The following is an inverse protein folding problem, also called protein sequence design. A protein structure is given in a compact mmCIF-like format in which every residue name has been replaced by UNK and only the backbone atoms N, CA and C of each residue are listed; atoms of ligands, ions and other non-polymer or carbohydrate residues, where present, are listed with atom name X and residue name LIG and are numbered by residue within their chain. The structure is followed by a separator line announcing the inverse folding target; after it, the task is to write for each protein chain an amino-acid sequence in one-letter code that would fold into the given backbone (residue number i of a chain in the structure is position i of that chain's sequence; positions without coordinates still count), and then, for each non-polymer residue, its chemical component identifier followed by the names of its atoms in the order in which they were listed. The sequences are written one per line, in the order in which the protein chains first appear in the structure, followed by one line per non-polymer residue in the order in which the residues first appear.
data_IF_962920056880
#
_entry.id   IF_962920056880
#
_cell.length_a   1.000
_cell.length_b   1.000
_cell.length_c   1.000
_cell.angle_alpha   90.00
_cell.angle_beta   90.00
_cell.angle_gamma   90.00
#
_symmetry.space_group_name_H-M   'P 1'
#
loop_
_entity.id
_entity.type
_entity.pdbx_description
1 polymer ?
#
# COMPACT_ATOMS: atom_id res chain seq x y z
N UNK A 1 15.04 -16.40 9.61
CA UNK A 1 13.67 -15.99 9.72
C UNK A 1 13.72 -14.72 10.64
N UNK A 2 13.13 -13.73 10.09
CA UNK A 2 13.35 -12.44 11.45
C UNK A 2 12.85 -12.53 12.40
N UNK A 3 13.82 -12.32 13.21
CA UNK A 3 13.81 -12.20 14.76
C UNK A 3 12.40 -11.61 14.87
N UNK A 4 11.34 -12.45 15.52
CA UNK A 4 10.11 -11.53 15.95
C UNK A 4 10.26 -10.82 16.81
N UNK A 5 10.95 -9.56 16.90
CA UNK A 5 11.22 -8.83 17.73
C UNK A 5 10.01 -7.92 18.37
N UNK A 6 8.82 -8.10 17.75
CA UNK A 6 7.44 -7.32 17.37
C UNK A 6 6.12 -8.32 18.03
N UNK A 7 5.83 -7.47 18.71
CA UNK A 7 4.29 -7.87 19.61
C UNK A 7 2.92 -7.63 18.50
N UNK A 8 2.18 -8.47 18.46
CA UNK A 8 0.66 -8.25 17.75
C UNK A 8 -0.08 -8.75 18.83
N UNK A 9 -1.47 -8.02 18.57
CA UNK A 9 -2.72 -8.27 19.36
C UNK A 9 -3.31 -9.68 19.68
N UNK A 10 -2.48 -10.78 18.56
CA UNK A 10 -2.63 -12.20 18.30
C UNK A 10 -0.91 -12.95 18.29
N UNK A 11 -1.22 -14.22 19.14
CA UNK A 11 -0.31 -15.24 18.55
C UNK A 11 -0.16 -16.17 17.50
N UNK A 12 0.54 -16.04 16.50
CA UNK A 12 0.77 -16.96 15.06
C UNK A 12 1.98 -17.72 14.97
N UNK A 13 1.81 -19.02 14.78
CA UNK A 13 2.21 -19.92 14.44
C UNK A 13 3.01 -19.63 13.47
N UNK A 14 4.93 -19.72 13.73
CA UNK A 14 6.03 -19.79 12.75
C UNK A 14 5.71 -20.17 11.43
N UNK A 15 5.95 -19.23 10.68
CA UNK A 15 6.17 -19.33 8.68
C UNK A 15 5.01 -18.87 8.23
N UNK A 16 3.78 -18.36 9.00
CA UNK A 16 2.64 -17.52 8.31
C UNK A 16 3.42 -16.49 8.57
N UNK A 17 4.10 -15.84 8.58
CA UNK A 17 3.98 -13.97 8.52
C UNK A 17 4.88 -14.27 6.95
N UNK A 18 4.09 -13.63 6.16
CA UNK A 18 4.30 -13.11 4.64
C UNK A 18 5.36 -11.58 4.74
N UNK A 19 5.31 -11.05 5.92
CA UNK A 19 5.83 -9.90 5.79
C UNK A 19 7.44 -10.02 5.75
N UNK A 20 7.96 -9.22 4.82
CA UNK A 20 9.76 -9.23 5.39
C UNK A 20 10.00 -8.36 6.18
N UNK A 21 9.55 -7.40 7.12
CA UNK A 21 9.99 -6.29 7.43
C UNK A 21 8.77 -5.64 8.07
N UNK A 22 8.35 -4.90 9.08
CA UNK A 22 7.49 -3.84 10.17
C UNK A 22 7.82 -2.67 9.34
N UNK A 23 7.11 -2.39 8.19
CA UNK A 23 6.72 -1.03 7.62
C UNK A 23 5.70 -0.24 8.30
N UNK A 24 4.47 -0.87 8.57
CA UNK A 24 3.10 -0.20 8.81
C UNK A 24 1.69 -1.05 9.16
N UNK A 25 2.37 -2.75 9.17
CA UNK A 25 2.01 -3.70 9.68
C UNK A 25 2.99 -4.99 9.72
N UNK A 26 2.00 -6.58 10.13
CA UNK A 26 2.51 -7.41 9.80
C UNK A 26 1.42 -8.15 9.26
N UNK A 27 1.92 -9.06 7.64
CA UNK A 27 0.59 -9.87 7.06
C UNK A 27 1.07 -10.91 7.70
N UNK A 28 -0.02 -11.77 7.92
CA UNK A 28 0.18 -13.46 8.32
C UNK A 28 -0.85 -14.14 7.58
N UNK A 29 -0.66 -15.11 6.71
CA UNK A 29 -1.49 -16.52 6.19
C UNK A 29 -1.72 -17.06 6.92
N UNK A 30 -3.07 -16.99 6.82
CA UNK A 30 -3.71 -18.16 7.83
C UNK A 30 -4.59 -19.00 7.37
N UNK A 31 -5.15 -19.13 5.80
CA UNK A 31 -5.46 -19.90 5.40
C UNK A 31 -4.90 -19.79 3.71
N UNK A 32 -5.39 -20.77 2.90
CA UNK A 32 -4.83 -21.00 1.29
C UNK A 32 -5.16 -19.68 0.95
N UNK A 33 -7.01 -19.20 1.67
CA UNK A 33 -7.75 -18.36 1.03
C UNK A 33 -7.71 -16.70 1.82
N UNK A 34 -6.95 -17.32 2.61
CA UNK A 34 -7.22 -16.14 3.92
C UNK A 34 -5.83 -15.69 4.49
N UNK A 35 -5.39 -14.31 4.55
CA UNK A 35 -4.34 -13.51 4.98
C UNK A 35 -5.10 -12.41 5.81
N UNK A 36 -4.56 -12.02 6.85
CA UNK A 36 -4.32 -10.71 7.98
C UNK A 36 -3.27 -10.06 8.42
N UNK A 37 -3.55 -8.82 7.88
CA UNK A 37 -2.75 -7.37 8.47
C UNK A 37 -3.34 -7.04 9.63
N UNK A 38 -2.11 -7.04 10.65
CA UNK A 38 -2.04 -6.69 12.08
C UNK A 38 -0.96 -5.29 12.39
N UNK A 39 -1.52 -4.11 12.87
CA UNK A 39 -0.61 -3.72 13.71
C UNK A 39 0.31 -4.17 14.26
N UNK A 40 1.33 -3.79 14.53
CA UNK A 40 2.92 -4.30 15.44
C UNK A 40 3.08 -3.17 16.60
N UNK A 41 4.15 -4.15 17.46
CA UNK A 41 4.77 -2.75 18.62
C UNK A 41 5.94 -3.53 19.22
N UNK A 42 6.57 -2.64 18.96
CA UNK A 42 8.20 -3.34 19.16
C UNK A 42 8.20 -3.40 20.60
N UNK A 43 8.96 -4.03 21.38
CA UNK A 43 9.41 -4.39 22.94
C UNK A 43 10.52 -3.04 23.03
N UNK A 44 9.90 -2.22 23.94
CA UNK A 44 10.74 -1.28 24.06
C UNK A 44 11.56 -1.53 25.38
N UNK A 45 12.69 -1.83 24.72
CA UNK A 45 13.90 -2.06 26.22
C UNK A 45 14.41 -0.78 27.42
N UNK A 46 13.67 -0.99 27.86
CA UNK A 46 13.50 -0.06 29.24
C UNK A 46 15.36 0.00 29.62
N UNK A 47 15.99 1.14 29.86
CA UNK A 47 17.14 1.17 30.56
C UNK A 47 18.24 1.22 29.80
N UNK A 48 19.28 1.22 28.51
CA UNK A 48 19.77 1.32 27.83
C UNK A 48 20.22 2.60 27.13
N UNK A 49 19.05 2.42 26.58
CA UNK A 49 19.12 4.09 25.23
C UNK A 49 17.68 4.18 25.35
N UNK A 50 17.80 5.75 25.52
CA UNK A 50 16.87 6.63 25.88
C UNK A 50 15.92 6.83 24.00
N UNK A 51 16.74 6.97 23.37
CA UNK A 51 16.68 7.78 22.18
C UNK A 51 16.11 6.09 21.31
N UNK A 52 16.91 5.07 21.02
CA UNK A 52 16.32 4.17 20.90
C UNK A 52 14.87 3.46 21.50
N UNK A 53 14.48 3.57 22.73
CA UNK A 53 13.00 3.91 23.63
C UNK A 53 11.75 4.54 22.89
N UNK A 54 12.53 5.83 22.29
CA UNK A 54 11.59 6.32 22.13
C UNK A 54 11.19 6.22 20.43
N UNK A 55 12.07 6.01 19.66
CA UNK A 55 12.01 5.67 18.44
C UNK A 55 11.08 4.24 18.53
N UNK A 56 11.31 3.65 18.95
CA UNK A 56 10.24 2.46 19.30
C UNK A 56 8.90 2.40 19.78
N UNK A 57 9.09 3.64 20.74
CA UNK A 57 7.31 3.83 20.82
C UNK A 57 6.84 4.29 19.58
N UNK A 58 7.46 5.51 19.09
CA UNK A 58 6.58 6.07 17.90
C UNK A 58 6.64 5.19 16.70
N UNK A 59 7.61 4.20 16.37
CA UNK A 59 6.98 3.06 15.37
C UNK A 59 6.18 2.73 15.79
N UNK A 60 5.72 2.06 17.03
CA UNK A 60 4.49 1.54 17.49
C UNK A 60 3.48 2.31 17.41
N UNK A 61 3.06 3.13 17.83
CA UNK A 61 2.18 4.36 17.76
C UNK A 61 2.10 4.42 16.32
N UNK A 62 2.82 4.51 15.19
CA UNK A 62 2.74 4.49 13.75
C UNK A 62 2.14 3.51 13.42
N UNK A 63 2.61 2.55 13.88
CA UNK A 63 1.96 1.23 12.94
C UNK A 63 0.64 1.11 13.14
N UNK A 64 -0.18 1.63 14.31
CA UNK A 64 -1.16 1.35 15.27
C UNK A 64 -1.62 2.19 14.32
N UNK A 65 -1.65 3.55 14.17
CA UNK A 65 -2.16 4.93 13.64
C UNK A 65 -2.83 4.40 12.29
N UNK A 66 -1.57 4.05 11.56
CA UNK A 66 -1.44 3.89 9.82
C UNK A 66 -2.71 2.70 9.77
N UNK A 67 -2.57 1.63 10.54
CA UNK A 67 -3.71 0.34 10.87
C UNK A 67 -5.00 0.93 11.01
N UNK A 68 -5.23 1.83 12.03
CA UNK A 68 -6.40 2.18 12.16
C UNK A 68 -7.20 3.16 10.57
N UNK A 69 -6.15 3.73 10.14
CA UNK A 69 -6.57 4.71 8.67
C UNK A 69 -6.82 3.60 7.48
N UNK A 70 -6.14 2.81 7.24
CA UNK A 70 -5.78 1.63 6.38
C UNK A 70 -7.52 0.95 6.50
N UNK A 71 -7.93 0.38 8.15
CA UNK A 71 -8.96 0.16 8.25
C UNK A 71 -10.04 0.77 7.98
N UNK A 72 -10.53 1.94 8.46
CA UNK A 72 -11.82 2.56 8.36
C UNK A 72 -11.43 3.29 6.40
N UNK A 73 -10.51 2.72 5.53
CA UNK A 73 -10.20 3.00 4.50
C UNK A 73 -10.99 1.62 3.77
N UNK A 74 -10.93 0.65 4.43
CA UNK A 74 -11.42 -0.66 3.81
C UNK A 74 -12.90 -0.62 4.18
N UNK A 75 -12.65 -0.16 5.53
CA UNK A 75 -14.93 0.34 5.91
C UNK A 75 -15.38 1.15 4.99
N UNK A 76 -14.79 2.13 4.49
CA UNK A 76 -15.24 3.02 3.56
C UNK A 76 -15.44 2.26 2.33
N UNK A 77 -14.50 1.64 1.43
CA UNK A 77 -14.17 0.93 0.69
C UNK A 77 -15.98 -0.21 0.51
N UNK A 78 -16.13 -0.91 1.49
CA UNK A 78 -16.96 -1.95 1.81
C UNK A 78 -18.73 -1.13 1.81
N UNK A 79 -18.65 -0.20 2.37
CA UNK A 79 -19.64 0.90 2.75
C UNK A 79 -20.24 1.15 0.82
N UNK A 80 -19.24 1.48 0.27
CA UNK A 80 -19.49 1.81 -1.20
C UNK A 80 -19.01 0.67 -2.03
N UNK A 81 -19.40 -0.37 -1.95
CA UNK A 81 -18.95 -1.66 -3.30
C UNK A 81 -19.81 -1.09 -4.82
N UNK A 82 -18.87 -0.33 -5.06
CA UNK A 82 -18.64 -0.24 -6.55
C UNK A 82 -17.45 -1.49 -7.61
N UNK A 83 -18.11 -2.15 -8.53
CA UNK A 83 -17.36 -3.21 -8.67
C UNK A 83 -16.19 -3.04 -9.13
N UNK A 84 -15.18 -1.80 -8.65
CA UNK A 84 -14.01 -1.81 -9.88
C UNK A 84 -12.65 -1.26 -8.81
N UNK A 85 -12.75 -1.30 -7.77
CA UNK A 85 -11.61 -1.11 -7.04
C UNK A 85 -10.30 -2.47 -7.09
N UNK A 86 -10.45 -3.01 -8.59
CA UNK A 86 -10.86 -4.48 -8.46
C UNK A 86 -10.12 -5.08 -9.63
N UNK A 87 -10.28 -4.61 -10.96
CA UNK A 87 -10.52 -5.31 -12.08
C UNK A 87 -9.39 -4.69 -13.45
N UNK A 88 -8.80 -3.50 -13.36
CA UNK A 88 -7.46 -3.36 -14.27
C UNK A 88 -7.00 -2.18 -14.35
N UNK A 89 -5.52 -2.10 -13.93
CA UNK A 89 -4.64 -0.86 -13.38
C UNK A 89 -5.72 0.37 -13.30
N UNK A 90 -6.54 0.40 -11.99
CA UNK A 90 -7.67 1.56 -12.42
C UNK A 90 -8.23 1.41 -10.77
N UNK A 91 -7.62 1.63 -9.90
CA UNK A 91 -8.10 1.70 -8.36
C UNK A 91 -8.13 3.07 -8.58
N UNK A 92 -6.98 4.26 -9.11
CA UNK A 92 -6.85 5.01 -9.45
C UNK A 92 -8.30 5.94 -9.06
N UNK A 93 -8.83 6.16 -10.26
CA UNK A 93 -10.25 7.06 -10.57
C UNK A 93 -11.25 7.04 -9.51
N UNK A 94 -10.90 5.62 -9.09
CA UNK A 94 -12.21 5.54 -7.93
C UNK A 94 -11.54 6.33 -6.46
N UNK A 95 -10.44 6.26 -6.07
CA UNK A 95 -9.51 6.87 -5.24
C UNK A 95 -9.50 8.25 -5.31
N UNK A 96 -9.31 8.71 -6.43
CA UNK A 96 -9.77 10.12 -7.05
C UNK A 96 -11.32 10.41 -7.03
N UNK A 97 -12.02 9.56 -6.75
CA UNK A 97 -13.30 9.89 -6.86
C UNK A 97 -13.80 10.67 -5.55
N UNK A 98 -13.37 9.87 -4.77
CA UNK A 98 -13.19 9.96 -2.92
C UNK A 98 -12.54 10.55 -2.94
N UNK A 99 -11.68 11.16 -3.30
CA UNK A 99 -10.61 11.96 -2.53
C UNK A 99 -9.73 12.00 -2.26
N UNK A 100 -9.01 10.77 -2.28
CA UNK A 100 -7.82 9.83 -1.74
C UNK A 100 -6.90 9.55 -3.17
N UNK A 101 -5.66 9.57 -2.89
CA UNK A 101 -4.34 8.85 -3.24
C UNK A 101 -4.46 7.51 -2.61
N UNK A 102 -3.48 6.37 -3.39
CA UNK A 102 -2.55 5.54 -2.61
C UNK A 102 -1.44 5.34 -1.83
N UNK A 103 -0.46 6.52 -2.09
CA UNK A 103 0.48 7.08 -1.10
C UNK A 103 1.89 6.20 -1.90
N UNK A 104 1.56 4.24 -1.35
CA UNK A 104 2.53 3.61 -1.93
C UNK A 104 2.15 2.64 -3.15
N UNK A 105 1.91 3.06 -3.92
CA UNK A 105 1.68 2.38 -5.35
C UNK A 105 3.35 1.90 -5.99
N UNK A 106 3.14 0.60 -5.86
CA UNK A 106 4.36 -0.31 -6.33
C UNK A 106 4.26 -1.51 -7.09
N UNK A 107 4.52 -2.33 -7.88
CA UNK A 107 4.15 -3.93 -8.43
C UNK A 107 3.93 -4.59 -6.74
N UNK A 108 4.21 -4.96 -6.32
CA UNK A 108 4.55 -5.73 -4.93
C UNK A 108 3.04 -5.32 -4.32
N UNK A 109 2.97 -4.20 -4.33
CA UNK A 109 0.99 -3.72 -3.78
C UNK A 109 0.22 -3.91 -4.85
N UNK A 110 0.02 -5.07 -6.70
CA UNK A 110 -0.58 -5.52 -7.44
C UNK A 110 -0.65 -6.89 -7.14
N UNK A 111 -2.10 -7.31 -7.48
CA UNK A 111 -2.17 -9.04 -7.24
C UNK A 111 -3.10 -8.97 -8.05
N UNK A 112 -3.49 -10.37 -8.89
CA UNK A 112 -3.96 -11.06 -9.44
C UNK A 112 -4.94 -12.01 -8.74
N UNK A 113 -6.19 -11.77 -8.69
CA UNK A 113 -7.52 -12.32 -8.27
C UNK A 113 -7.77 -13.91 -8.89
N UNK A 114 -8.55 -14.86 -8.51
CA UNK A 114 -9.19 -15.74 -9.31
C UNK A 114 -9.90 -15.72 -10.28
N UNK A 115 -10.38 -14.75 -10.94
CA UNK A 115 -10.89 -14.45 -11.85
C UNK A 115 -10.10 -13.51 -12.94
N UNK A 116 -8.69 -13.41 -12.38
CA UNK A 116 -7.56 -12.56 -13.53
C UNK A 116 -7.83 -11.18 -13.98
N UNK A 117 -8.42 -10.85 -12.41
CA UNK A 117 -8.56 -8.90 -12.60
C UNK A 117 -7.01 -8.69 -11.26
N UNK A 118 -6.68 -7.70 -11.89
CA UNK A 118 -5.77 -6.73 -11.28
C UNK A 118 -6.42 -6.14 -10.20
N UNK A 119 -5.76 -6.17 -8.50
CA UNK A 119 -6.36 -5.82 -7.38
C UNK A 119 -5.24 -4.96 -7.19
N UNK A 120 -5.32 -3.63 -6.72
CA UNK A 120 -4.44 -2.79 -5.56
C UNK A 120 -4.23 -3.62 -4.14
N UNK A 121 -3.66 -3.47 -3.53
CA UNK A 121 -3.95 -3.95 -2.12
C UNK A 121 -2.50 -3.24 -1.03
N UNK A 122 -2.76 -2.68 0.23
CA UNK A 122 -1.87 -1.96 0.86
C UNK A 122 -1.80 -0.58 0.82
N UNK A 123 -3.03 0.00 1.40
CA UNK A 123 -3.39 1.40 1.79
C UNK A 123 -3.55 2.29 2.64
N UNK A 124 -2.12 1.67 3.41
CA UNK A 124 -1.26 2.19 4.88
C UNK A 124 -0.74 3.64 4.50
N UNK A 125 -0.87 4.37 3.44
CA UNK A 125 -0.28 5.67 2.97
C UNK A 125 -0.78 6.45 2.48
N UNK A 126 -2.75 5.69 2.51
CA UNK A 126 -3.17 6.72 1.68
C UNK A 126 -3.21 8.34 1.96
N UNK A 127 -3.52 9.10 1.38
CA UNK A 127 -3.80 10.94 1.64
C UNK A 127 -4.88 11.41 0.93
N UNK A 128 -5.51 11.71 1.85
CA UNK A 128 -6.93 12.03 1.25
C UNK A 128 -6.62 14.17 0.61
N UNK A 129 -7.65 14.02 -0.18
CA UNK A 129 -7.34 15.57 -0.91
C UNK A 129 -7.50 17.32 0.02
N UNK A 130 -7.79 16.60 1.34
CA UNK A 130 -7.55 17.63 2.82
C UNK A 130 -6.46 17.90 3.39
N UNK A 131 -5.72 17.03 2.77
CA UNK A 131 -4.44 16.58 4.02
C UNK A 131 -2.58 17.39 3.10
N UNK A 132 -2.55 17.88 3.67
CA UNK A 132 -1.06 18.45 2.73
C UNK A 132 -0.39 17.76 2.04
N UNK A 133 0.36 17.71 1.41
CA UNK A 133 1.48 17.24 0.46
C UNK A 133 0.34 16.35 -0.93
N UNK A 134 -1.24 16.49 -0.80
CA UNK A 134 -1.76 15.53 -1.69
C UNK A 134 -1.65 15.81 -3.05
N UNK A 135 -0.99 16.69 -3.44
CA UNK A 135 -1.32 17.32 -4.93
C UNK A 135 0.40 16.38 -5.55
N UNK A 136 1.35 16.40 -4.75
CA UNK A 136 2.63 15.71 -4.76
C UNK A 136 2.30 14.48 -4.56
N UNK A 137 1.80 14.17 -4.22
CA UNK A 137 1.28 12.34 -4.11
C UNK A 137 0.83 11.95 -5.01
N UNK A 138 -0.48 12.44 -5.76
CA UNK A 138 -0.83 12.71 -6.54
C UNK A 138 0.01 12.45 -8.18
N UNK A 139 0.87 12.84 -7.82
CA UNK A 139 1.86 13.31 -8.98
C UNK A 139 3.26 12.11 -8.73
N UNK A 140 3.34 11.54 -7.74
CA UNK A 140 4.09 10.59 -7.38
C UNK A 140 3.20 9.27 -7.60
N UNK A 141 1.92 9.38 -7.37
CA UNK A 141 1.04 8.15 -7.50
C UNK A 141 1.16 7.96 -9.16
N UNK A 142 1.08 9.28 -9.69
CA UNK A 142 0.93 9.17 -11.61
C UNK A 142 2.33 8.34 -11.82
N UNK A 143 3.64 8.37 -11.21
CA UNK A 143 4.63 7.89 -11.60
C UNK A 143 5.01 6.59 -11.27
N UNK A 144 4.53 6.23 -10.41
CA UNK A 144 4.50 5.11 -9.61
C UNK A 144 3.93 3.85 -10.65
N UNK A 145 2.83 4.44 -10.83
CA UNK A 145 1.35 3.82 -12.21
C UNK A 145 2.20 3.61 -13.19
N UNK A 146 2.74 4.78 -14.13
CA UNK A 146 3.28 4.58 -15.28
C UNK A 146 4.45 3.11 -14.84
N UNK A 147 5.40 3.34 -13.91
CA UNK A 147 6.17 2.15 -13.91
C UNK A 147 5.65 1.26 -13.33
N UNK A 148 4.51 1.08 -12.88
CA UNK A 148 3.93 -0.57 -13.15
C UNK A 148 3.75 -1.03 -14.33
N UNK A 149 2.13 -0.02 -15.62
CA UNK A 149 2.21 -0.56 -16.64
C UNK A 149 3.38 -0.66 -17.11
N UNK A 150 4.35 0.07 -17.41
CA UNK A 150 5.73 -0.86 -18.19
C UNK A 150 6.54 -2.03 -17.18
N UNK A 151 6.48 -2.47 -16.32
CA UNK A 151 6.58 -3.73 -16.01
C UNK A 151 5.20 -4.59 -16.64
N UNK A 152 4.09 -4.21 -15.62
CA UNK A 152 3.24 -5.20 -16.64
C UNK A 152 3.19 -5.49 -17.81
N UNK A 153 3.56 -4.46 -18.60
CA UNK A 153 3.86 -4.72 -19.73
C UNK A 153 5.01 -5.43 -20.71
N UNK A 154 6.29 -6.02 -19.81
CA UNK A 154 7.76 -6.02 -20.54
C UNK A 154 7.90 -6.63 -19.68
N UNK A 155 7.62 -7.37 -18.45
CA UNK A 155 8.54 -7.93 -17.58
C UNK A 155 9.48 -7.61 -16.66
N UNK A 156 10.06 -5.58 -17.03
CA UNK A 156 10.99 -5.34 -16.92
C UNK A 156 10.89 -4.02 -16.07
N UNK A 157 11.20 -3.69 -14.63
CA UNK A 157 11.32 -2.63 -13.96
C UNK A 157 12.30 -2.31 -13.99
N UNK A 158 12.33 -1.12 -14.08
CA UNK A 158 13.55 0.18 -14.64
C UNK A 158 14.27 0.07 -13.19
N UNK A 159 13.82 0.23 -12.31
CA UNK A 159 15.08 0.31 -10.77
C UNK A 159 15.55 -1.42 -10.12
N UNK A 160 15.42 -2.30 -11.08
CA UNK A 160 15.82 -3.85 -10.97
C UNK A 160 17.22 -3.85 -10.54
N UNK A 161 18.34 -3.16 -11.39
CA UNK A 161 19.75 -2.85 -11.03
C UNK A 161 20.57 -1.56 -9.77
N UNK A 162 19.51 -1.19 -9.33
CA UNK A 162 19.67 -0.09 -8.86
C UNK A 162 20.20 -1.14 -7.15
N UNK A 163 21.70 -0.76 -7.04
CA UNK A 163 22.18 -1.18 -5.40
C UNK A 163 21.89 -0.37 -4.39
N UNK A 164 21.58 0.82 -4.39
CA UNK A 164 21.93 1.35 -3.34
C UNK A 164 20.61 2.95 -4.06
N UNK A 165 20.45 3.81 -2.79
CA UNK A 165 19.59 4.83 -2.82
C UNK A 165 19.91 6.05 -3.82
N UNK A 166 20.82 6.34 -3.85
CA UNK A 166 21.81 7.43 -5.29
C UNK A 166 21.48 6.92 -6.33
N UNK A 167 21.63 5.19 -7.02
CA UNK A 167 21.15 4.80 -7.86
C UNK A 167 19.78 4.93 -8.26
N UNK A 168 19.04 4.64 -7.33
CA UNK A 168 17.58 5.09 -7.39
C UNK A 168 16.84 6.55 -7.91
N UNK A 169 17.75 7.40 -7.07
CA UNK A 169 17.54 8.68 -6.91
C UNK A 169 17.94 9.37 -8.78
N UNK A 170 19.24 8.85 -9.06
CA UNK A 170 19.63 8.93 -10.54
C UNK A 170 18.44 8.53 -11.41
N UNK A 171 18.20 7.19 -11.59
CA UNK A 171 17.44 6.84 -12.45
C UNK A 171 15.85 7.62 -12.40
N UNK A 172 15.16 7.74 -11.10
CA UNK A 172 13.97 8.40 -11.01
C UNK A 172 14.13 9.80 -11.82
N UNK A 173 15.42 10.85 -11.61
CA UNK A 173 15.58 11.61 -12.33
C UNK A 173 15.63 11.87 -13.86
N UNK A 174 15.80 10.71 -14.11
CA UNK A 174 15.95 10.29 -15.74
C UNK A 174 14.88 10.24 -16.25
N UNK A 175 14.15 9.05 -15.31
CA UNK A 175 12.32 9.24 -15.61
C UNK A 175 11.91 10.34 -15.69
N UNK A 176 11.98 11.35 -14.75
CA UNK A 176 11.26 12.25 -14.52
C UNK A 176 12.05 13.83 -15.63
N UNK A 177 12.84 13.37 -16.91
CA UNK A 177 13.54 14.11 -17.86
C UNK A 177 13.20 13.99 -19.01
N UNK A 178 12.28 12.49 -18.98
CA UNK A 178 12.09 12.17 -20.13
C UNK A 178 12.78 11.12 -20.92
N UNK A 179 14.15 10.65 -20.21
CA UNK A 179 15.57 9.84 -20.19
C UNK A 179 14.93 8.37 -20.49
N UNK A 180 13.98 8.33 -20.13
CA UNK A 180 13.14 6.76 -19.43
C UNK A 180 13.35 5.83 -20.80
N UNK A 181 13.53 4.69 -20.94
CA UNK A 181 13.68 3.89 -21.81
C UNK A 181 12.08 2.90 -22.32
N UNK A 182 11.19 3.19 -22.99
CA UNK A 182 10.14 2.11 -22.58
C UNK A 182 11.05 1.02 -23.54
N UNK A 183 10.69 0.23 -22.43
CA UNK A 183 10.91 -1.17 -24.00
C UNK A 183 9.63 -2.21 -24.65
N UNK A 184 10.51 -2.03 -26.16
CA UNK A 184 9.50 -2.26 -26.94
C UNK A 184 8.32 -2.73 -26.79
N UNK A 185 8.41 -4.41 -25.98
CA UNK A 185 7.34 -4.76 -25.96
C UNK A 185 6.06 -3.87 -24.94
N UNK A 186 6.48 -2.57 -24.23
CA UNK A 186 5.89 -1.91 -23.78
C UNK A 186 5.21 -0.60 -24.90
N UNK A 187 5.40 -0.74 -25.99
CA UNK A 187 5.70 0.21 -27.32
C UNK A 187 3.81 1.28 -27.10
N UNK A 188 3.30 0.02 -27.08
CA UNK A 188 1.90 0.38 -27.72
C UNK A 188 1.00 1.22 -25.41
N UNK A 189 1.98 1.26 -25.08
CA UNK A 189 1.62 2.43 -23.70
C UNK A 189 3.23 3.60 -23.35
N UNK A 190 3.51 4.08 -24.82
CA UNK A 190 4.90 4.92 -24.77
C UNK A 190 4.28 6.15 -24.30
N UNK A 191 3.64 6.52 -24.89
CA UNK A 191 2.92 7.68 -24.87
C UNK A 191 2.90 8.00 -23.32
N UNK A 192 1.86 7.25 -22.94
CA UNK A 192 1.36 7.04 -21.30
C UNK A 192 2.48 6.93 -20.34
N UNK A 193 3.11 6.26 -20.49
CA UNK A 193 4.29 5.51 -19.59
C UNK A 193 5.25 6.81 -19.54
N UNK A 194 5.83 7.38 -20.32
CA UNK A 194 6.40 8.89 -20.93
C UNK A 194 5.81 10.05 -19.73
N UNK A 195 4.33 10.43 -20.45
CA UNK A 195 4.19 11.23 -19.87
C UNK A 195 3.82 11.13 -18.41
N UNK A 196 3.24 9.69 -17.98
CA UNK A 196 3.63 9.87 -16.34
C UNK A 196 4.81 9.66 -15.44
N UNK A 197 5.82 9.46 -16.17
CA UNK A 197 7.40 9.86 -15.58
C UNK A 197 7.50 11.01 -15.46
N UNK A 198 7.30 11.74 -16.78
CA UNK A 198 7.92 13.15 -16.52
C UNK A 198 6.48 13.92 -15.93
N UNK A 199 5.50 13.80 -15.60
CA UNK A 199 4.69 14.65 -14.87
C UNK A 199 3.80 15.59 -15.84
N UNK A 200 4.07 15.35 -16.95
CA UNK A 200 3.02 15.54 -18.38
C UNK A 200 1.96 15.47 -18.74
N UNK A 201 1.79 14.60 -17.69
CA UNK A 201 -0.05 13.95 -17.24
C UNK A 201 -0.71 15.60 -16.63
N UNK A 202 -1.27 16.26 -17.33
CA UNK A 202 -2.25 16.77 -16.52
C UNK A 202 -3.68 16.89 -16.46
N UNK A 203 -3.45 14.97 -15.98
CA UNK A 203 -5.25 14.48 -16.50
C UNK A 203 -5.20 13.67 -15.11
N UNK A 204 -6.39 13.86 -15.03
CA UNK A 204 -7.28 13.17 -13.65
C UNK A 204 -7.05 11.63 -14.21
N UNK A 205 -6.67 10.63 -13.46
CA UNK A 205 -7.01 9.06 -13.28
C UNK A 205 -8.03 8.56 -14.49
N UNK A 206 -9.47 9.32 -14.62
CA UNK A 206 -10.30 9.06 -15.37
C UNK A 206 -10.12 9.31 -16.72
N UNK A 207 -8.86 10.15 -17.17
CA UNK A 207 -8.70 10.28 -18.66
C UNK A 207 -7.08 9.33 -18.76
N UNK A 208 -6.24 9.01 -18.02
CA UNK A 208 -5.39 7.70 -18.06
C UNK A 208 -6.36 6.64 -18.49
N UNK A 209 -7.27 6.24 -17.36
CA UNK A 209 -8.09 5.09 -17.92
C UNK A 209 -8.36 5.28 -19.67
N UNK A 210 -8.89 6.08 -20.08
CA UNK A 210 -9.27 6.28 -21.19
C UNK A 210 -8.92 5.94 -22.51
N UNK A 211 -7.32 6.60 -21.95
CA UNK A 211 -5.77 6.22 -23.10
C UNK A 211 -5.51 4.54 -23.13
N UNK A 212 -5.69 4.15 -21.82
CA UNK A 212 -5.12 2.87 -21.29
C UNK A 212 -6.03 1.95 -22.67
N UNK A 213 -7.11 2.39 -22.41
CA UNK A 213 -8.00 1.62 -23.27
C UNK A 213 -8.56 1.93 -24.78
N UNK A 214 -8.13 2.96 -24.65
CA UNK A 214 -8.06 3.34 -26.50
C UNK A 214 -6.42 2.51 -26.97
N UNK A 215 -5.45 2.62 -25.99
CA UNK A 215 -4.23 2.00 -26.55
C UNK A 215 -4.66 0.42 -27.21
N UNK A 216 -5.19 -0.64 -25.97
CA UNK A 216 -5.26 -1.96 -26.58
C UNK A 216 -6.60 -1.86 -27.46
N UNK A 217 -7.38 -1.18 -27.89
CA UNK A 217 -8.51 -0.76 -28.77
C UNK A 217 -10.30 -2.08 -28.24
N UNK A 218 -9.86 -1.95 -26.86
CA UNK A 218 -10.99 -2.39 -25.93
C UNK A 218 -11.92 -1.72 -25.73
N UNK A 219 -13.39 -1.82 -26.65
CA UNK A 219 -14.38 -1.17 -26.39
C UNK A 219 -15.51 -1.68 -25.27
N UNK A 220 -15.24 -2.92 -24.35
CA UNK A 220 -16.01 -3.55 -23.78
C UNK A 220 -15.61 -3.20 -22.02
N UNK A 221 -14.75 -2.14 -22.03
CA UNK A 221 -14.02 -2.04 -20.51
C UNK A 221 -15.51 -1.09 -19.56
N UNK A 222 -16.53 -0.97 -20.18
CA UNK A 222 -17.40 -0.52 -19.65
C UNK A 222 -18.57 -1.56 -19.17
N UNK A 223 -18.71 -2.77 -19.27
CA UNK A 223 -18.77 -3.67 -18.53
C UNK A 223 -18.98 -3.79 -17.08
N UNK A 224 -19.81 -3.55 -16.49
CA UNK A 224 -19.33 -4.02 -14.94
C UNK A 224 -19.28 -5.14 -14.97
N UNK A 225 -17.97 -5.59 -14.31
CA UNK A 225 -17.45 -6.55 -13.87
C UNK A 225 -18.40 -7.61 -13.41
N UNK A 226 -18.28 -8.70 -13.42
CA UNK A 226 -18.95 -9.70 -12.46
C UNK A 226 -18.57 -9.51 -11.14
N UNK A 227 -19.99 -8.94 -10.56
CA UNK A 227 -19.66 -8.61 -9.21
C UNK A 227 -18.84 -10.19 -8.19
N UNK A 228 -17.62 -9.57 -7.18
CA UNK A 228 -17.87 -10.45 -6.90
C UNK A 228 -18.78 -11.14 -5.66
N UNK A 229 -18.82 -12.49 -6.58
CA UNK A 229 -19.49 -13.30 -5.12
C UNK A 229 -18.92 -13.00 -3.77
N UNK A 230 -19.68 -12.46 -2.86
CA UNK A 230 -19.82 -12.48 -1.41
C UNK A 230 -19.71 -13.66 -1.42
N UNK A 231 -18.69 -14.28 -1.12
CA UNK A 231 -18.79 -15.69 -0.77
C UNK A 231 -18.45 -15.06 1.04
N UNK A 232 -19.86 -15.42 1.27
CA UNK A 232 -20.04 -16.13 3.13
C UNK A 232 -19.51 -17.12 3.28
N UNK A 233 -17.86 -17.02 2.57
CA UNK A 233 -17.21 -18.00 3.06
C UNK A 233 -17.06 -17.29 4.20
N UNK A 234 -17.40 -18.59 5.19
CA UNK A 234 -17.15 -18.90 6.47
C UNK A 234 -15.90 -19.09 6.57
N UNK A 235 -14.85 -17.71 7.14
CA UNK A 235 -13.60 -18.13 7.11
C UNK A 235 -13.18 -18.45 8.50
N UNK A 236 -12.93 -19.72 8.37
CA UNK A 236 -12.43 -20.56 9.18
C UNK A 236 -10.63 -20.13 9.61
N UNK A 237 -11.18 -18.85 10.72
CA UNK A 237 -9.94 -18.01 11.39
C UNK A 237 -9.90 -19.03 12.21
N UNK A 238 -8.71 -20.16 12.51
CA UNK A 238 -8.65 -20.94 13.68
C UNK A 238 -8.80 -19.56 15.07
N UNK A 239 -9.27 -20.58 15.96
CA UNK A 239 -9.32 -19.42 17.19
C UNK A 239 -7.86 -19.13 17.75
N UNK A 240 -7.48 -17.47 17.07
CA UNK A 240 -6.11 -17.22 17.49
C UNK A 240 -6.23 -16.46 19.02
N UNK A 241 -5.20 -17.11 19.40
CA UNK A 241 -4.95 -17.04 20.96
C UNK A 241 -4.66 -15.59 21.32
N UNK A 242 -5.01 -14.76 21.57
CA UNK A 242 -4.62 -13.34 22.01
C UNK A 242 -3.22 -13.36 22.99
N UNK A 243 -2.95 -11.98 22.51
CA UNK A 243 -1.36 -11.99 23.28
C UNK A 243 -1.39 -11.24 24.14
N UNK A 244 -0.82 -11.44 25.26
CA UNK A 244 -1.59 -11.39 26.60
C UNK A 244 -0.83 -9.69 26.81
N UNK A 245 0.31 -9.40 26.15
CA UNK A 245 1.10 -8.25 26.48
C UNK A 245 0.79 -7.41 25.20
N UNK A 246 -0.14 -7.25 24.45
CA UNK A 246 -0.19 -6.41 23.22
C UNK A 246 -1.75 -5.49 24.50
N UNK A 247 -0.88 -4.15 23.85
CA UNK A 247 -1.95 -3.47 24.63
C UNK A 247 -2.84 -2.27 23.04
N UNK A 248 -3.88 -2.03 23.67
CA UNK A 248 -4.41 -1.29 22.35
C UNK A 248 -3.89 0.16 22.65
N UNK A 249 -3.79 1.15 21.94
CA UNK A 249 -3.51 2.34 21.32
C UNK A 249 -3.43 3.10 22.79
N UNK A 250 -4.68 3.45 23.62
CA UNK A 250 -4.57 3.88 25.14
C UNK A 250 -4.04 3.20 25.87
N UNK A 251 -3.88 2.26 25.86
CA UNK A 251 -3.45 1.63 26.92
C UNK A 251 -1.79 1.33 26.68
N UNK A 252 -1.13 1.80 25.09
CA UNK A 252 0.30 1.51 25.31
C UNK A 252 0.43 3.18 25.46
N UNK A 253 -0.15 3.93 24.89
CA UNK A 253 0.09 5.45 25.35
C UNK A 253 0.61 5.46 27.29
N UNK A 254 -0.78 5.12 27.87
CA UNK A 254 -0.96 5.02 29.10
C UNK A 254 0.31 4.22 29.80
N UNK A 255 0.99 3.57 29.31
CA UNK A 255 2.09 2.95 29.75
C UNK A 255 3.30 3.24 29.88
N UNK A 256 3.77 3.84 28.59
CA UNK A 256 5.00 4.57 28.86
C UNK A 256 4.70 5.90 28.83
N UNK A 257 3.64 7.02 29.03
CA UNK A 257 3.79 8.16 30.23
C UNK A 257 4.05 7.73 31.45
N UNK A 258 3.23 6.39 32.17
CA UNK A 258 3.47 6.24 33.42
C UNK A 258 5.04 5.65 33.99
N UNK A 259 5.84 5.47 32.38
CA UNK A 259 7.21 5.25 32.91
C UNK A 259 7.87 6.50 32.34
N UNK A 260 7.36 7.50 32.31
CA UNK A 260 7.86 8.69 32.61
C UNK A 260 8.62 9.36 30.72
N UNK A 261 8.28 8.27 30.37
CA UNK A 261 8.82 8.93 28.40
C UNK A 261 7.59 9.59 27.58
N UNK A 262 8.19 11.07 26.58
CA UNK A 262 7.25 11.40 26.35
C UNK A 262 6.56 10.78 25.00
N UNK A 263 5.26 10.96 24.95
CA UNK A 263 4.41 10.30 24.07
C UNK A 263 3.77 11.23 23.00
N UNK A 264 4.40 11.08 21.81
CA UNK A 264 4.22 11.72 20.36
C UNK A 264 2.28 12.13 20.22
N UNK A 265 2.49 13.35 20.22
CA UNK A 265 0.56 13.66 20.03
C UNK A 265 0.39 13.39 18.88
N UNK A 266 -0.52 12.76 18.14
CA UNK A 266 -1.98 12.28 17.03
C UNK A 266 -1.13 12.74 15.90
N UNK A 267 -0.07 13.92 15.50
CA UNK A 267 -0.31 14.40 14.27
C UNK A 267 0.53 13.24 13.07
N UNK A 268 0.16 12.16 12.89
CA UNK A 268 0.69 11.69 11.99
C UNK A 268 -0.71 11.70 10.65
N UNK A 269 -0.05 13.02 10.08
CA UNK A 269 -0.82 13.27 8.83
C UNK A 269 -0.94 11.80 7.50
#
# INVERSE_FOLDING_TARGET
MPNNSWITPYIFPPGKCLSLSPSQGIVYKLSDKTVIKLPFQYPVKALQDLEEAEEQIELSLQSMTLFEKEKKFYDLLAENPHSNLATRISTNPQLEKLGYTHGDLKTDNLGIDKHHNLRVFDFGSILHCQEEGFKEQVMEDHFKLATCIHFLASGIDPFAKARNYAEVKQITNNLKRGEGVVHSTASVFEEIIQAGWTGAIASNFSQLRQSVASAIGSLDWDREDIKPEVATAYCDVPVLEKQLSWLDKQEYCTAWKATGYEVPDENWG
#
